data_IF_114679505264
#
_entry.id   IF_114679505264
#
_cell.length_a   1.000
_cell.length_b   1.000
_cell.length_c   1.000
_cell.angle_alpha   90.00
_cell.angle_beta   90.00
_cell.angle_gamma   90.00
#
_symmetry.space_group_name_H-M   'P 1'
#
loop_
_entity.id
_entity.type
_entity.pdbx_description
1 polymer ?
#
# COMPACT_ATOMS: atom_id res chain seq x y z
N UNK A 1 20.84 3.21 -56.12
CA UNK A 1 19.73 3.97 -56.44
C UNK A 1 18.34 4.52 -55.07
N UNK A 2 17.84 5.25 -54.58
CA UNK A 2 17.16 5.39 -53.60
C UNK A 2 15.84 4.17 -53.85
N UNK A 3 15.15 3.67 -53.06
CA UNK A 3 14.20 2.72 -53.02
C UNK A 3 12.87 3.78 -53.21
N UNK A 4 11.72 3.63 -54.40
CA UNK A 4 10.89 3.87 -54.14
C UNK A 4 9.70 4.11 -52.97
N UNK A 5 9.76 5.05 -52.43
CA UNK A 5 9.38 4.73 -51.13
C UNK A 5 7.41 5.34 -51.64
N UNK A 6 6.99 5.56 -52.86
CA UNK A 6 5.71 5.79 -53.54
C UNK A 6 5.20 5.02 -54.57
N UNK A 7 4.27 4.23 -54.15
CA UNK A 7 4.10 3.68 -56.17
C UNK A 7 2.83 5.18 -56.35
N UNK A 8 3.15 5.55 -57.97
CA UNK A 8 2.52 6.35 -58.74
C UNK A 8 1.10 5.39 -58.84
N UNK A 9 -0.34 6.05 -58.50
CA UNK A 9 -1.36 5.64 -59.16
C UNK A 9 -1.60 5.25 -60.65
N UNK A 10 -1.08 6.32 -61.28
CA UNK A 10 -1.41 6.17 -62.33
C UNK A 10 -0.44 4.83 -63.44
N UNK A 11 0.42 4.49 -62.90
CA UNK A 11 0.93 3.00 -62.94
C UNK A 11 -0.07 1.33 -62.62
N UNK A 12 -0.55 1.63 -62.10
CA UNK A 12 -1.68 0.82 -60.85
C UNK A 12 -1.95 0.38 -62.06
N UNK A 13 -3.03 1.11 -62.81
CA UNK A 13 -4.10 1.01 -64.22
C UNK A 13 -3.50 0.30 -65.36
N UNK A 14 -2.71 0.17 -65.73
CA UNK A 14 -1.37 -0.45 -65.99
C UNK A 14 -1.10 -2.13 -66.22
N UNK A 15 -1.25 -2.57 -64.65
CA UNK A 15 -1.20 -3.28 -64.40
C UNK A 15 0.06 -4.34 -64.99
N UNK A 16 1.15 -3.73 -65.08
CA UNK A 16 2.29 -4.48 -65.50
C UNK A 16 3.03 -5.43 -64.70
N UNK A 17 3.98 -6.69 -65.19
CA UNK A 17 4.48 -7.45 -63.81
C UNK A 17 5.50 -6.63 -63.10
N UNK A 18 6.23 -5.77 -63.40
CA UNK A 18 7.14 -4.45 -62.85
C UNK A 18 6.24 -3.97 -61.70
N UNK A 19 5.06 -3.30 -61.58
CA UNK A 19 4.22 -2.70 -60.70
C UNK A 19 3.45 -4.01 -59.53
N UNK A 20 3.47 -5.06 -60.13
CA UNK A 20 3.10 -5.97 -59.05
C UNK A 20 3.93 -6.53 -58.24
N UNK A 21 5.29 -6.45 -59.26
CA UNK A 21 6.32 -6.70 -58.24
C UNK A 21 6.58 -5.46 -56.89
N UNK A 22 6.54 -4.40 -57.19
CA UNK A 22 6.91 -3.04 -56.42
C UNK A 22 5.69 -3.32 -55.24
N UNK A 23 4.16 -3.66 -55.81
CA UNK A 23 3.25 -3.84 -55.00
C UNK A 23 3.51 -5.10 -53.69
N UNK A 24 3.67 -6.17 -53.78
CA UNK A 24 4.46 -7.05 -53.32
C UNK A 24 5.42 -6.69 -52.30
N UNK A 25 6.44 -6.32 -52.85
CA UNK A 25 7.81 -5.20 -52.07
C UNK A 25 7.08 -4.59 -50.91
N UNK A 26 6.07 -3.60 -51.37
CA UNK A 26 5.48 -2.91 -49.92
C UNK A 26 4.68 -3.89 -49.34
N UNK A 27 3.99 -4.76 -49.34
CA UNK A 27 3.11 -5.86 -48.62
C UNK A 27 3.82 -6.22 -48.02
N UNK A 28 5.09 -7.18 -48.13
CA UNK A 28 6.51 -7.41 -47.50
C UNK A 28 6.67 -6.53 -45.93
N UNK A 29 7.10 -5.00 -46.97
CA UNK A 29 7.74 -4.20 -46.20
C UNK A 29 6.69 -3.98 -44.92
N UNK A 30 5.50 -3.92 -45.16
CA UNK A 30 4.22 -3.50 -44.72
C UNK A 30 3.95 -4.56 -43.47
N UNK A 31 3.91 -6.20 -44.08
CA UNK A 31 4.02 -7.39 -42.78
C UNK A 31 4.96 -7.31 -41.53
N UNK A 32 6.53 -6.84 -42.20
CA UNK A 32 7.90 -6.50 -40.66
C UNK A 32 7.20 -5.25 -40.16
N UNK A 33 7.21 -4.58 -40.51
CA UNK A 33 6.39 -2.94 -39.97
C UNK A 33 5.11 -3.95 -39.10
N UNK A 34 4.11 -4.03 -39.70
CA UNK A 34 3.26 -4.96 -38.55
C UNK A 34 3.82 -5.63 -37.46
N UNK A 35 4.44 -6.62 -37.80
CA UNK A 35 4.87 -7.63 -36.87
C UNK A 35 5.99 -6.38 -35.69
N UNK A 36 6.76 -5.53 -36.61
CA UNK A 36 7.39 -4.81 -35.29
C UNK A 36 7.05 -3.92 -34.89
N UNK A 37 5.54 -3.23 -34.82
CA UNK A 37 4.57 -2.26 -34.36
C UNK A 37 3.94 -2.90 -33.25
N UNK A 38 3.25 -4.52 -33.25
CA UNK A 38 2.61 -5.44 -32.37
C UNK A 38 3.60 -5.56 -31.38
N UNK A 39 4.60 -6.35 -31.14
CA UNK A 39 6.06 -6.11 -30.62
C UNK A 39 6.08 -4.84 -29.74
N UNK A 40 6.20 -4.24 -30.40
CA UNK A 40 6.27 -2.03 -29.56
C UNK A 40 5.36 -1.79 -28.89
N UNK A 41 4.08 -2.12 -29.51
CA UNK A 41 2.79 -1.46 -28.21
C UNK A 41 2.51 -2.77 -27.37
N UNK A 42 2.88 -4.30 -27.17
CA UNK A 42 2.57 -4.96 -26.17
C UNK A 42 3.85 -4.59 -25.39
N UNK A 43 5.20 -3.34 -25.43
CA UNK A 43 6.03 -3.20 -24.47
C UNK A 43 5.49 -1.81 -24.15
N UNK A 44 5.30 -1.15 -24.67
CA UNK A 44 4.57 0.14 -24.66
C UNK A 44 2.94 -0.01 -23.45
N UNK A 45 2.43 -0.83 -23.70
CA UNK A 45 1.19 -1.37 -23.11
C UNK A 45 1.68 -1.57 -21.28
N UNK A 46 2.69 -2.45 -21.39
CA UNK A 46 3.33 -2.94 -20.23
C UNK A 46 4.23 -2.27 -19.98
N UNK A 47 4.84 -1.33 -20.38
CA UNK A 47 5.48 0.13 -19.42
C UNK A 47 4.20 1.11 -18.68
N UNK A 48 2.96 1.26 -19.60
CA UNK A 48 1.69 1.88 -19.15
C UNK A 48 1.52 1.39 -18.19
N UNK A 49 0.76 0.54 -17.97
CA UNK A 49 0.47 -0.36 -16.80
C UNK A 49 1.29 -0.30 -15.60
N UNK A 50 2.49 -0.79 -15.98
CA UNK A 50 3.56 -0.63 -14.59
C UNK A 50 3.98 0.61 -14.05
N UNK A 51 3.79 1.69 -15.09
CA UNK A 51 3.86 3.52 -14.54
C UNK A 51 2.27 3.60 -13.61
N UNK A 52 0.86 3.11 -14.04
CA UNK A 52 -0.53 3.08 -13.14
C UNK A 52 0.46 2.29 -11.92
N UNK A 53 0.32 1.35 -12.01
CA UNK A 53 0.51 0.88 -10.30
C UNK A 53 1.29 1.50 -9.13
N UNK A 54 2.44 1.61 -10.00
CA UNK A 54 3.54 2.74 -9.00
C UNK A 54 2.86 4.31 -8.45
N UNK A 55 2.01 4.29 -9.56
CA UNK A 55 1.56 6.04 -8.92
C UNK A 55 0.16 5.35 -8.38
N UNK A 56 -0.35 4.29 -8.44
CA UNK A 56 -1.04 4.16 -7.61
C UNK A 56 -0.51 3.67 -6.20
N UNK A 57 0.72 2.80 -6.09
CA UNK A 57 0.27 2.55 -4.68
C UNK A 57 1.62 3.79 -4.10
N UNK A 58 2.09 4.33 -5.12
CA UNK A 58 2.78 5.77 -3.83
C UNK A 58 1.66 6.88 -3.56
N UNK A 59 0.41 6.98 -4.07
CA UNK A 59 -0.57 7.85 -3.86
C UNK A 59 -1.06 6.70 -2.48
N UNK A 60 -1.14 5.65 -2.30
CA UNK A 60 -1.72 4.66 -1.48
C UNK A 60 -1.08 4.35 0.10
N UNK A 61 0.67 4.19 -0.09
CA UNK A 61 1.25 5.03 1.00
C UNK A 61 1.14 5.95 1.44
N UNK A 62 1.14 7.48 0.30
CA UNK A 62 1.17 9.00 1.07
C UNK A 62 -0.27 8.69 1.94
N UNK A 63 -1.31 8.15 1.57
CA UNK A 63 -2.28 8.00 2.04
C UNK A 63 -2.43 7.79 3.80
N UNK A 64 -1.81 6.00 3.58
CA UNK A 64 -1.70 5.34 4.95
C UNK A 64 -0.96 6.37 5.55
N UNK A 65 0.29 6.85 5.57
CA UNK A 65 1.28 7.79 6.41
C UNK A 65 0.02 9.17 6.87
N UNK A 66 -0.26 9.57 6.03
CA UNK A 66 -1.63 10.84 6.44
C UNK A 66 -2.41 10.18 7.38
N UNK A 67 -2.82 9.28 7.76
CA UNK A 67 -4.20 8.65 8.69
C UNK A 67 -3.22 8.50 9.89
N UNK A 68 -1.85 8.62 10.28
CA UNK A 68 -0.96 8.86 11.23
C UNK A 68 -2.05 9.53 12.28
N UNK A 69 -2.33 10.93 11.88
CA UNK A 69 -2.57 11.76 13.03
C UNK A 69 -4.05 10.96 13.63
N UNK A 70 -4.65 10.30 12.78
CA UNK A 70 -5.86 9.95 13.33
C UNK A 70 -6.06 8.72 13.91
N UNK A 71 -4.94 7.97 14.20
CA UNK A 71 -4.54 7.20 15.39
C UNK A 71 -4.23 7.79 16.87
N UNK A 72 -4.73 7.07 17.77
CA UNK A 72 -4.16 7.24 19.07
C UNK A 72 -3.17 5.91 19.95
N UNK A 73 -2.19 6.67 20.19
CA UNK A 73 -1.13 6.21 20.56
C UNK A 73 -1.01 6.90 21.90
N UNK A 74 -1.22 6.19 23.00
CA UNK A 74 -1.50 6.51 24.53
C UNK A 74 -0.07 6.60 24.87
N UNK A 75 1.20 6.14 24.07
CA UNK A 75 2.50 6.61 24.83
C UNK A 75 3.01 6.97 23.74
N UNK A 76 3.03 7.71 22.87
CA UNK A 76 3.58 8.62 21.87
C UNK A 76 3.96 10.11 22.43
N UNK A 77 5.28 10.07 22.39
CA UNK A 77 5.65 11.55 22.89
C UNK A 77 5.20 12.65 21.91
N UNK A 78 4.53 13.62 22.47
CA UNK A 78 4.19 14.19 22.62
C UNK A 78 5.13 15.67 21.40
N UNK A 79 6.54 15.92 22.30
CA UNK A 79 7.20 16.48 22.08
C UNK A 79 8.05 16.03 20.57
N UNK A 80 7.75 14.99 19.91
CA UNK A 80 7.98 14.55 18.60
C UNK A 80 7.94 14.99 17.82
N UNK A 81 6.16 15.47 17.58
CA UNK A 81 5.25 15.82 16.96
C UNK A 81 4.71 15.26 15.49
N UNK A 82 4.98 13.62 16.11
CA UNK A 82 5.23 12.27 14.43
C UNK A 82 3.75 12.92 13.75
N UNK A 83 2.47 13.44 14.47
CA UNK A 83 1.41 13.85 13.54
C UNK A 83 1.93 15.10 12.20
N UNK A 84 2.56 15.69 12.87
CA UNK A 84 3.41 16.65 11.75
C UNK A 84 3.96 16.30 10.86
N UNK A 85 5.38 15.60 11.05
CA UNK A 85 6.25 14.88 10.47
C UNK A 85 5.58 14.19 9.18
N UNK A 86 4.56 13.22 9.97
CA UNK A 86 4.13 12.15 9.07
C UNK A 86 3.44 13.07 7.78
N UNK A 87 2.36 13.89 8.31
CA UNK A 87 1.67 14.47 7.38
C UNK A 87 2.07 15.82 6.27
N UNK A 88 3.44 15.92 6.49
CA UNK A 88 4.76 16.73 5.42
C UNK A 88 5.04 15.76 4.73
N UNK A 89 5.54 14.42 5.35
CA UNK A 89 5.83 12.97 4.48
C UNK A 89 4.94 12.67 3.15
N UNK A 90 4.04 12.81 4.05
CA UNK A 90 3.05 11.98 3.35
C UNK A 90 2.76 13.31 2.27
N UNK A 91 2.41 14.67 2.24
CA UNK A 91 2.46 15.92 0.95
C UNK A 91 3.77 14.97 0.08
N UNK A 92 4.87 15.21 1.07
CA UNK A 92 5.96 14.79 -0.25
C UNK A 92 5.90 13.54 -1.15
N UNK A 93 5.42 12.93 -0.61
CA UNK A 93 4.94 11.59 -1.64
C UNK A 93 4.34 11.67 -2.32
N UNK A 94 2.61 12.49 -2.34
CA UNK A 94 1.62 12.42 -3.35
C UNK A 94 2.24 13.25 -4.20
N UNK A 95 3.16 14.80 -3.92
CA UNK A 95 4.29 15.34 -5.39
C UNK A 95 4.75 14.42 -6.22
N UNK A 96 5.45 13.37 -6.00
CA UNK A 96 6.18 12.30 -6.61
C UNK A 96 4.87 11.85 -7.28
N UNK A 97 3.87 11.74 -7.01
CA UNK A 97 2.79 10.21 -7.08
C UNK A 97 1.62 11.51 -8.49
N UNK A 98 2.24 12.74 -8.32
CA UNK A 98 1.43 13.79 -9.21
C UNK A 98 2.40 13.51 -10.46
N UNK A 99 3.69 13.39 -10.26
CA UNK A 99 4.99 13.62 -11.35
C UNK A 99 4.80 11.74 -11.93
N UNK A 100 4.40 11.21 -10.96
CA UNK A 100 4.25 10.00 -11.69
C UNK A 100 2.98 9.68 -12.42
N UNK A 101 2.15 10.17 -11.93
CA UNK A 101 0.16 10.29 -13.07
C UNK A 101 0.61 11.32 -14.19
N UNK A 102 1.82 12.21 -14.36
CA UNK A 102 1.57 12.82 -15.81
C UNK A 102 2.49 12.47 -16.39
N UNK A 103 3.64 11.29 -16.10
CA UNK A 103 3.98 10.56 -16.56
C UNK A 103 2.85 8.93 -17.53
N UNK A 104 2.41 8.74 -16.29
CA UNK A 104 1.07 7.87 -16.80
C UNK A 104 0.26 8.54 -18.42
N UNK A 105 0.19 9.58 -18.17
CA UNK A 105 -0.68 9.88 -19.24
C UNK A 105 0.27 10.44 -20.19
N UNK A 106 1.28 10.89 -20.18
CA UNK A 106 2.40 10.97 -21.40
C UNK A 106 2.42 9.98 -21.78
N UNK A 107 2.68 8.83 -21.53
CA UNK A 107 2.44 7.37 -22.24
C UNK A 107 1.59 6.75 -22.92
N UNK A 108 0.31 7.04 -21.84
CA UNK A 108 -0.71 6.84 -22.58
C UNK A 108 -1.36 7.92 -23.87
N UNK A 109 -1.10 9.11 -23.79
CA UNK A 109 -1.56 9.82 -24.87
C UNK A 109 -0.49 10.20 -26.19
N UNK A 110 0.55 10.47 -25.38
CA UNK A 110 1.37 10.94 -26.74
C UNK A 110 2.16 9.36 -27.31
N UNK A 111 2.45 8.14 -26.55
CA UNK A 111 3.26 6.86 -26.98
C UNK A 111 2.27 6.12 -27.41
N UNK A 112 1.46 5.66 -26.73
CA UNK A 112 0.74 3.98 -26.88
C UNK A 112 -0.66 4.24 -27.80
N UNK A 113 -1.45 6.02 -27.61
CA UNK A 113 -2.45 5.99 -28.61
C UNK A 113 -2.09 6.18 -30.09
N UNK A 114 -0.58 6.74 -30.35
CA UNK A 114 -0.90 7.03 -31.96
C UNK A 114 0.06 5.58 -32.07
N UNK A 115 1.18 4.89 -31.57
CA UNK A 115 1.28 3.12 -32.25
C UNK A 115 0.11 2.90 -32.09
N UNK A 116 -1.00 2.36 -31.29
CA UNK A 116 -2.07 1.32 -30.91
C UNK A 116 -3.24 2.10 -32.32
N UNK A 117 -3.00 3.14 -33.02
CA UNK A 117 -3.72 3.85 -34.08
C UNK A 117 -3.08 3.20 -35.34
N UNK A 118 -1.40 3.25 -35.49
CA UNK A 118 -0.80 2.63 -36.43
C UNK A 118 -0.90 1.18 -36.35
N UNK A 119 -0.69 0.19 -35.74
CA UNK A 119 -1.52 -0.97 -34.97
C UNK A 119 -2.69 -1.44 -36.30
N UNK A 120 -3.63 -0.67 -35.52
CA UNK A 120 -5.45 -0.96 -36.08
C UNK A 120 -4.89 -0.61 -37.65
N UNK A 121 -4.33 0.38 -37.99
CA UNK A 121 -4.40 0.48 -39.62
C UNK A 121 -3.45 -0.77 -40.54
N UNK A 122 -2.31 -1.16 -39.72
CA UNK A 122 -1.63 -2.42 -40.40
C UNK A 122 -2.55 -3.61 -39.80
N UNK A 123 -3.46 -3.30 -39.53
CA UNK A 123 -3.92 -4.95 -39.12
C UNK A 123 -5.23 -5.19 -40.34
N UNK A 124 -6.03 -3.89 -40.24
CA UNK A 124 -7.09 -3.52 -41.25
C UNK A 124 -5.92 -3.65 -42.80
N UNK A 125 -4.92 -3.41 -43.22
CA UNK A 125 -4.77 -3.62 -44.31
C UNK A 125 -3.41 -4.85 -44.65
N UNK A 126 -3.51 -5.36 -43.88
CA UNK A 126 -2.93 -7.20 -44.12
C UNK A 126 -4.20 -7.82 -43.94
N UNK A 127 -4.64 -7.90 -42.44
CA UNK A 127 -5.84 -8.92 -42.75
C UNK A 127 -7.33 -9.02 -43.83
N UNK A 128 -7.51 -7.32 -44.51
CA UNK A 128 -8.96 -6.84 -45.17
C UNK A 128 -8.71 -6.55 -46.67
N UNK A 129 -8.18 -5.76 -46.71
CA UNK A 129 -7.30 -5.00 -47.70
C UNK A 129 -6.99 -5.41 -48.90
N UNK A 130 -5.68 -6.59 -48.05
CA UNK A 130 -4.96 -7.28 -49.09
C UNK A 130 -5.32 -8.13 -49.53
N UNK A 131 -5.98 -9.42 -48.62
CA UNK A 131 -7.40 -10.47 -49.34
C UNK A 131 -7.99 -10.27 -50.22
N UNK A 132 -9.06 -8.57 -50.41
CA UNK A 132 -9.94 -8.26 -50.58
C UNK A 132 -9.43 -7.89 -52.00
N UNK A 133 -8.40 -7.12 -51.81
CA UNK A 133 -7.23 -6.94 -53.08
C UNK A 133 -7.19 -8.47 -54.29
N UNK A 134 -6.55 -9.06 -53.98
CA UNK A 134 -6.12 -10.30 -54.15
C UNK A 134 -7.42 -11.32 -54.64
N UNK A 135 -8.41 -11.34 -54.22
CA UNK A 135 -10.26 -11.53 -54.57
C UNK A 135 -10.63 -10.58 -55.76
N UNK A 136 -10.98 -9.25 -55.68
CA UNK A 136 -10.89 -8.75 -56.86
C UNK A 136 -9.86 -8.98 -57.95
N UNK A 137 -8.84 -8.87 -57.99
CA UNK A 137 -7.78 -9.56 -58.91
C UNK A 137 -8.46 -10.63 -59.77
N UNK A 138 -8.08 -11.69 -58.53
CA UNK A 138 -8.41 -13.52 -59.15
C UNK A 138 -10.15 -13.27 -59.98
N UNK A 139 -11.50 -12.58 -59.69
CA UNK A 139 -12.14 -12.19 -60.24
C UNK A 139 -11.98 -11.16 -61.49
N UNK A 140 -11.50 -10.74 -61.75
CA UNK A 140 -10.89 -10.16 -62.75
C UNK A 140 -9.97 -11.19 -63.94
N UNK A 141 -9.44 -11.87 -63.71
CA UNK A 141 -8.54 -12.98 -64.63
C UNK A 141 -9.39 -14.26 -64.50
N UNK A 142 -10.04 -14.32 -64.00
CA UNK A 142 -11.37 -15.49 -63.99
C UNK A 142 -12.48 -14.86 -65.23
N UNK A 143 -12.89 -13.60 -65.27
CA UNK A 143 -13.55 -13.00 -66.58
C UNK A 143 -12.87 -13.20 -67.73
N UNK A 144 -11.74 -12.60 -67.10
CA UNK A 144 -11.00 -12.36 -68.74
C UNK A 144 -10.15 -13.77 -69.52
N UNK A 145 -9.68 -14.95 -68.62
CA UNK A 145 -10.21 -16.57 -68.98
C UNK A 145 -11.62 -16.80 -69.59
N UNK A 146 -12.19 -16.59 -69.07
CA UNK A 146 -13.90 -17.05 -69.31
C UNK A 146 -13.71 -16.52 -70.87
N UNK A 147 -13.83 -15.10 -71.06
CA UNK A 147 -13.96 -14.28 -72.17
C UNK A 147 -13.16 -14.43 -73.35
N UNK A 148 -11.67 -15.15 -72.79
CA UNK A 148 -10.61 -15.42 -73.82
C UNK A 148 -10.56 -17.10 -74.24
N UNK A 149 -11.68 -17.94 -73.80
CA UNK A 149 -12.06 -19.47 -74.37
C UNK A 149 -13.33 -19.07 -75.19
N UNK A 150 -14.19 -18.20 -75.27
CA UNK A 150 -14.84 -17.99 -75.61
C UNK A 150 -14.94 -18.05 -77.63
N UNK A 151 -15.86 -19.08 -77.98
CA UNK A 151 -15.83 -19.32 -79.48
C UNK A 151 -16.17 -18.00 -80.05
N UNK A 152 -15.31 -17.53 -81.18
CA UNK A 152 -15.63 -16.52 -82.12
C UNK A 152 -17.09 -16.42 -83.08
N UNK A 153 -17.39 -17.33 -83.00
CA UNK A 153 -18.90 -17.48 -83.49
C UNK A 153 -19.54 -17.66 -82.93
N UNK A 154 -20.21 -17.28 -81.61
CA UNK A 154 -21.25 -17.04 -80.44
C UNK A 154 -20.91 -15.66 -80.57
N UNK A 155 -21.87 -15.05 -81.04
CA UNK A 155 -21.55 -13.35 -80.86
C UNK A 155 -22.15 -12.94 -79.54
N UNK A 156 -23.55 -13.27 -79.33
CA UNK A 156 -24.32 -13.21 -77.83
C UNK A 156 -23.17 -13.29 -76.92
N UNK A 157 -23.16 -14.84 -76.72
CA UNK A 157 -22.27 -14.85 -75.27
C UNK A 157 -20.99 -13.78 -75.52
N UNK A 158 -20.22 -13.69 -76.27
CA UNK A 158 -18.73 -13.10 -76.68
C UNK A 158 -19.25 -11.45 -76.29
N UNK A 159 -20.21 -11.14 -76.59
CA UNK A 159 -21.28 -9.64 -75.95
C UNK A 159 -21.37 -9.44 -74.35
N UNK A 160 -21.85 -10.74 -73.84
CA UNK A 160 -22.41 -10.53 -72.64
C UNK A 160 -21.22 -10.87 -71.55
N UNK A 161 -19.96 -11.49 -72.36
CA UNK A 161 -18.82 -11.82 -70.98
C UNK A 161 -17.89 -10.69 -71.70
N UNK A 162 -17.82 -9.64 -72.64
CA UNK A 162 -17.25 -8.47 -72.52
C UNK A 162 -17.87 -7.96 -71.50
N UNK A 163 -19.13 -7.56 -71.37
CA UNK A 163 -19.83 -6.59 -70.47
C UNK A 163 -19.24 -6.86 -69.07
N UNK A 164 -19.40 -8.30 -68.79
CA UNK A 164 -18.24 -8.91 -67.29
C UNK A 164 -17.13 -9.05 -67.40
N UNK A 165 -16.40 -8.70 -68.10
CA UNK A 165 -14.68 -8.32 -68.32
C UNK A 165 -14.51 -6.80 -67.87
N UNK A 166 -15.64 -5.94 -69.01
CA UNK A 166 -15.39 -4.78 -68.28
C UNK A 166 -16.10 -4.38 -66.88
N UNK A 167 -16.80 -5.09 -66.83
CA UNK A 167 -17.25 -4.71 -64.81
C UNK A 167 -16.05 -5.15 -63.98
N UNK A 168 -15.38 -6.07 -64.43
CA UNK A 168 -14.21 -6.71 -63.51
C UNK A 168 -13.26 -5.88 -64.02
N UNK A 169 -12.97 -5.72 -64.38
CA UNK A 169 -11.81 -4.69 -64.91
C UNK A 169 -12.19 -3.13 -64.15
N UNK A 170 -12.98 -2.80 -64.20
CA UNK A 170 -13.79 -1.53 -63.65
C UNK A 170 -12.78 -1.31 -61.98
N UNK A 171 -13.98 -3.22 -61.56
CA UNK A 171 -13.71 -3.35 -59.87
C UNK A 171 -12.13 -2.96 -59.72
N UNK A 172 -11.27 -3.95 -60.05
CA UNK A 172 -10.11 -4.12 -60.22
C UNK A 172 -9.18 -3.04 -59.98
N UNK A 173 -9.36 -2.17 -60.86
CA UNK A 173 -8.76 -0.65 -61.28
C UNK A 173 -9.42 0.08 -60.31
N UNK A 174 -10.54 0.22 -59.52
CA UNK A 174 -11.13 0.92 -58.35
C UNK A 174 -10.33 0.33 -57.16
N UNK A 175 -9.66 -0.75 -57.09
CA UNK A 175 -9.79 -1.56 -55.54
C UNK A 175 -7.87 -1.33 -55.75
N UNK A 176 -7.39 -1.43 -56.95
CA UNK A 176 -5.83 -1.90 -57.17
C UNK A 176 -5.42 -0.22 -56.86
N UNK A 177 -6.19 0.98 -56.70
CA UNK A 177 -6.07 2.16 -56.49
C UNK A 177 -6.48 2.52 -54.75
N UNK A 178 -7.26 1.88 -54.66
CA UNK A 178 -7.48 2.09 -52.85
C UNK A 178 -6.54 1.15 -52.24
N UNK A 179 -6.24 -0.36 -52.40
CA UNK A 179 -5.12 -0.65 -51.61
C UNK A 179 -4.08 -0.19 -52.27
N UNK A 180 -3.65 0.29 -52.94
CA UNK A 180 -2.62 0.69 -53.39
C UNK A 180 -2.23 2.56 -52.34
N UNK A 181 -3.22 2.77 -52.43
CA UNK A 181 -3.16 4.62 -51.84
C UNK A 181 -3.28 3.87 -50.19
N UNK A 182 -3.84 3.02 -49.76
CA UNK A 182 -3.26 2.79 -48.41
C UNK A 182 -1.77 2.51 -47.94
N UNK A 183 -1.25 1.92 -48.78
CA UNK A 183 0.29 1.37 -48.85
C UNK A 183 0.60 2.60 -49.04
N UNK A 184 1.03 3.41 -49.57
CA UNK A 184 1.55 4.67 -49.88
C UNK A 184 1.03 5.55 -48.21
N UNK A 185 -0.22 5.66 -47.82
CA UNK A 185 -0.51 6.07 -46.87
C UNK A 185 0.48 5.49 -45.24
N UNK A 186 0.22 3.83 -45.34
CA UNK A 186 1.33 3.40 -44.26
C UNK A 186 2.29 3.99 -44.37
N UNK A 187 2.99 3.83 -45.33
CA UNK A 187 4.97 4.26 -45.76
C UNK A 187 4.85 5.58 -45.05
N UNK A 188 3.64 6.97 -45.76
CA UNK A 188 4.00 8.51 -44.86
C UNK A 188 3.64 8.27 -43.76
N UNK A 189 2.94 7.78 -43.47
CA UNK A 189 3.03 7.86 -41.49
C UNK A 189 3.13 7.11 -40.36
N UNK A 190 4.05 6.24 -41.15
CA UNK A 190 5.04 5.35 -39.84
C UNK A 190 5.93 5.98 -39.30
N UNK A 191 6.64 7.62 -40.05
CA UNK A 191 6.83 7.54 -38.97
C UNK A 191 6.53 8.95 -38.07
N UNK A 192 5.54 9.25 -38.16
CA UNK A 192 4.59 10.12 -37.19
C UNK A 192 3.38 9.46 -36.40
N UNK A 193 3.53 8.04 -36.43
CA UNK A 193 2.86 7.40 -35.79
C UNK A 193 3.37 6.12 -35.23
N UNK A 194 5.12 6.20 -35.38
CA UNK A 194 6.11 5.11 -34.34
C UNK A 194 7.33 6.00 -33.97
N UNK A 195 7.73 6.79 -34.89
CA UNK A 195 9.09 7.09 -34.30
C UNK A 195 8.92 8.54 -33.79
N UNK A 196 7.80 9.61 -34.42
CA UNK A 196 7.53 10.67 -33.10
C UNK A 196 6.93 10.39 -31.52
N UNK A 197 6.24 9.21 -31.18
CA UNK A 197 6.15 8.46 -30.20
C UNK A 197 7.05 8.24 -29.45
N UNK A 198 8.33 7.43 -29.90
CA UNK A 198 9.33 6.94 -29.08
C UNK A 198 10.21 8.41 -29.05
N UNK A 199 10.08 9.47 -29.89
CA UNK A 199 10.93 10.93 -29.18
C UNK A 199 9.61 11.28 -28.21
N UNK A 200 8.57 11.33 -28.25
CA UNK A 200 7.69 11.68 -27.10
C UNK A 200 8.37 10.95 -26.19
N UNK A 201 8.17 9.37 -25.62
CA UNK A 201 8.88 8.91 -24.57
C UNK A 201 10.01 9.26 -24.24
N UNK A 202 11.03 9.53 -24.71
CA UNK A 202 12.29 10.01 -24.25
C UNK A 202 11.85 11.28 -23.76
N UNK A 203 10.89 12.22 -24.49
CA UNK A 203 11.05 13.57 -23.60
C UNK A 203 10.26 13.47 -22.46
N UNK A 204 9.15 12.63 -22.17
CA UNK A 204 8.06 12.41 -21.21
C UNK A 204 8.98 12.05 -19.96
N UNK A 205 10.42 10.88 -20.13
CA UNK A 205 11.18 10.33 -19.09
C UNK A 205 11.83 11.59 -18.85
N UNK A 206 12.52 12.93 -19.69
CA UNK A 206 13.19 13.60 -19.46
C UNK A 206 12.82 14.56 -18.43
N UNK A 207 11.35 15.08 -18.44
CA UNK A 207 10.45 15.95 -18.04
C UNK A 207 10.16 15.09 -16.63
N UNK A 208 9.45 14.28 -16.76
CA UNK A 208 9.59 13.29 -15.13
C UNK A 208 10.80 13.38 -14.40
N UNK A 209 11.99 13.21 -14.92
CA UNK A 209 12.96 12.99 -13.77
C UNK A 209 13.56 15.00 -13.67
N UNK A 210 13.10 15.93 -14.70
CA UNK A 210 13.67 17.16 -14.43
C UNK A 210 13.10 17.87 -13.42
N UNK A 211 11.31 17.23 -13.24
CA UNK A 211 10.34 17.73 -12.70
C UNK A 211 10.77 17.25 -10.96
N UNK A 212 10.65 15.79 -10.93
CA UNK A 212 11.23 15.27 -10.40
C UNK A 212 12.69 15.74 -9.18
N UNK A 213 13.82 15.93 -9.52
CA UNK A 213 14.61 16.84 -9.40
C UNK A 213 14.39 17.79 -8.43
N UNK A 214 13.48 18.68 -9.08
CA UNK A 214 13.68 20.10 -8.48
C UNK A 214 12.57 19.86 -7.50
N UNK A 215 11.47 19.36 -7.66
CA UNK A 215 10.72 19.03 -6.30
C UNK A 215 11.54 18.48 -4.82
N UNK A 216 12.53 17.80 -5.52
CA UNK A 216 13.14 17.22 -4.11
C UNK A 216 14.05 18.44 -3.94
N UNK A 217 14.42 19.66 -4.60
CA UNK A 217 15.38 20.46 -3.82
C UNK A 217 14.32 21.35 -3.50
N UNK A 218 13.51 21.57 -3.15
CA UNK A 218 12.68 22.73 -2.14
C UNK A 218 13.04 22.69 -0.88
N UNK A 219 13.13 24.00 -0.14
CA UNK A 219 13.40 23.97 1.29
C UNK A 219 12.58 23.77 2.28
N UNK A 220 11.28 22.98 2.05
CA UNK A 220 10.42 22.08 2.21
C UNK A 220 10.87 21.01 2.21
N UNK A 221 11.50 20.08 1.53
CA UNK A 221 11.70 18.98 1.49
C UNK A 221 12.67 18.30 2.28
N UNK A 222 13.97 19.58 1.97
CA UNK A 222 15.29 19.12 2.95
C UNK A 222 14.87 19.44 4.30
N UNK A 223 14.05 20.44 4.52
CA UNK A 223 13.91 20.37 6.08
C UNK A 223 12.99 19.45 6.46
N UNK A 224 12.42 18.80 5.79
CA UNK A 224 11.49 17.29 6.15
C UNK A 224 12.25 16.09 6.62
N UNK A 225 13.17 16.03 5.62
CA UNK A 225 14.57 15.35 5.63
C UNK A 225 15.48 15.19 6.93
N UNK A 226 16.00 16.14 7.01
CA UNK A 226 16.88 17.28 8.79
C UNK A 226 16.29 16.82 9.74
N UNK A 227 15.06 17.31 10.03
CA UNK A 227 14.40 17.50 10.49
C UNK A 227 13.78 16.17 11.64
N UNK A 228 13.42 15.41 10.11
CA UNK A 228 13.14 13.42 10.59
C UNK A 228 14.33 13.14 11.18
N UNK A 229 15.11 13.33 10.54
CA UNK A 229 16.78 12.54 11.10
C UNK A 229 17.64 13.11 12.21
N UNK A 230 17.07 14.55 12.73
CA UNK A 230 17.60 14.56 13.83
C UNK A 230 16.66 14.13 15.35
N UNK A 231 15.20 14.00 14.80
CA UNK A 231 14.11 14.10 16.03
C UNK A 231 14.47 12.44 15.79
N UNK A 232 15.01 11.36 15.31
CA UNK A 232 15.18 9.94 15.53
C UNK A 232 16.60 10.05 15.62
N UNK A 233 17.39 10.70 15.52
CA UNK A 233 18.92 10.35 16.35
C UNK A 233 18.54 10.55 17.98
N UNK A 234 18.15 11.95 18.12
CA UNK A 234 17.62 12.05 19.24
C UNK A 234 16.77 11.59 20.09
N UNK A 235 15.67 10.61 19.72
CA UNK A 235 15.41 9.06 20.49
C UNK A 235 15.91 8.06 20.55
N UNK A 236 16.98 8.01 19.79
CA UNK A 236 18.28 7.22 19.61
C UNK A 236 19.28 6.83 20.36
N UNK A 237 19.34 8.44 20.78
CA UNK A 237 20.81 8.44 21.91
C UNK A 237 19.36 8.99 23.67
N UNK A 238 18.12 8.85 23.24
CA UNK A 238 17.92 9.28 24.74
C UNK A 238 17.48 7.86 24.62
N UNK A 239 17.39 6.81 24.15
CA UNK A 239 16.96 5.24 24.64
C UNK A 239 18.49 4.50 25.17
N UNK A 240 19.70 4.62 24.32
CA UNK A 240 20.74 4.47 24.50
C UNK A 240 21.05 4.71 26.26
N UNK A 241 20.89 6.03 26.63
CA UNK A 241 20.96 7.00 28.27
C UNK A 241 20.14 5.84 28.93
N UNK A 242 18.88 5.78 28.27
CA UNK A 242 17.83 4.87 29.46
C UNK A 242 18.22 3.69 29.64
N UNK A 243 18.58 2.89 28.61
CA UNK A 243 19.26 1.61 28.89
C UNK A 243 20.33 1.29 29.89
N UNK A 244 21.50 2.39 29.27
CA UNK A 244 22.48 2.60 30.05
C UNK A 244 22.57 2.25 31.71
N UNK A 245 21.12 3.83 31.70
CA UNK A 245 21.18 3.78 33.38
C UNK A 245 20.20 2.70 33.80
N UNK A 246 19.39 2.29 32.96
CA UNK A 246 18.63 0.69 32.92
C UNK A 246 19.32 0.14 33.54
N UNK A 247 20.33 -0.44 32.94
CA UNK A 247 21.28 -1.60 33.43
C UNK A 247 22.07 -1.40 34.59
N UNK A 248 22.46 -0.09 34.79
CA UNK A 248 23.43 0.58 36.24
C UNK A 248 22.12 0.14 37.25
N UNK A 249 20.57 0.87 37.25
CA UNK A 249 20.14 0.29 38.24
C UNK A 249 19.51 -1.27 38.67
N UNK A 250 19.39 -1.82 37.53
CA UNK A 250 19.54 -3.37 37.53
C UNK A 250 20.94 -3.96 38.27
N UNK A 251 22.02 -3.58 37.92
CA UNK A 251 22.76 -3.81 38.40
C UNK A 251 22.91 -3.62 40.05
N UNK A 252 22.70 -2.62 40.47
CA UNK A 252 22.53 -2.43 42.11
C UNK A 252 21.59 -2.93 42.36
N UNK A 253 20.30 -3.17 41.97
CA UNK A 253 19.14 -4.08 42.36
C UNK A 253 19.88 -5.31 42.94
N UNK A 254 20.00 -6.10 41.81
CA UNK A 254 20.91 -7.19 42.24
C UNK A 254 21.62 -7.61 42.77
N UNK A 255 22.62 -6.74 43.08
CA UNK A 255 23.55 -6.74 44.15
C UNK A 255 22.91 -6.49 45.65
N UNK A 256 21.78 -5.67 45.63
CA UNK A 256 21.16 -6.11 47.06
C UNK A 256 20.70 -6.95 47.08
N UNK A 257 19.94 -7.56 46.18
CA UNK A 257 19.25 -9.19 46.80
C UNK A 257 19.77 -9.92 46.62
N UNK A 258 21.52 -10.35 46.30
CA UNK A 258 22.11 -10.97 46.96
C UNK A 258 22.39 -11.08 48.59
N UNK A 259 22.60 -9.46 49.19
CA UNK A 259 22.75 -9.36 50.56
C UNK A 259 21.30 -10.12 51.13
N UNK A 260 22.34 -10.97 51.72
CA UNK A 260 21.42 -12.01 52.97
C UNK A 260 20.44 -11.84 54.06
N UNK A 261 20.62 -9.89 54.61
CA UNK A 261 19.61 -8.92 55.24
C UNK A 261 18.85 -8.49 54.62
N UNK A 262 18.89 -8.21 53.16
CA UNK A 262 18.27 -7.41 52.24
C UNK A 262 16.30 -7.70 52.59
N UNK A 263 15.58 -7.23 53.14
CA UNK A 263 14.33 -7.25 53.32
C UNK A 263 13.58 -6.76 52.25
N UNK A 264 12.98 -7.18 51.05
CA UNK A 264 12.04 -6.76 49.90
C UNK A 264 11.11 -6.64 50.71
N UNK A 265 10.36 -6.72 51.48
CA UNK A 265 9.36 -6.00 52.49
C UNK A 265 8.65 -4.21 52.01
N UNK A 266 7.42 -4.00 51.67
CA UNK A 266 7.41 -2.83 51.58
C UNK A 266 7.64 -1.88 52.98
N UNK A 267 8.19 -0.55 52.70
CA UNK A 267 8.30 0.33 53.62
C UNK A 267 6.87 0.20 55.04
N UNK A 268 7.65 -0.15 56.11
CA UNK A 268 6.14 0.03 56.98
C UNK A 268 6.81 0.83 57.95
N UNK A 269 5.91 2.09 58.17
CA UNK A 269 6.06 2.88 59.37
C UNK A 269 5.16 2.79 60.49
N UNK A 270 5.21 3.83 61.64
CA UNK A 270 4.06 3.48 62.82
C UNK A 270 2.46 4.06 62.09
N UNK A 271 2.37 4.38 61.17
CA UNK A 271 0.90 4.34 60.33
C UNK A 271 0.76 4.41 58.82
N UNK A 272 1.68 3.72 58.18
CA UNK A 272 1.93 3.42 56.90
C UNK A 272 2.12 2.36 56.73
N UNK A 273 1.25 1.34 55.89
CA UNK A 273 1.75 0.12 55.46
C UNK A 273 0.91 -0.68 54.00
N UNK A 274 1.85 -0.93 53.19
CA UNK A 274 1.30 -1.53 51.83
C UNK A 274 1.72 -3.01 51.54
N UNK A 275 0.99 -3.53 51.00
CA UNK A 275 1.14 -4.50 50.35
C UNK A 275 -0.09 -5.78 50.44
N UNK A 276 0.62 -7.08 49.75
CA UNK A 276 -0.63 -7.86 48.85
C UNK A 276 -0.58 -8.53 50.29
N UNK A 277 -2.09 -8.96 50.84
CA UNK A 277 -2.91 -9.65 51.57
C UNK A 277 -3.85 -10.51 50.90
N UNK A 278 -4.21 -11.82 51.62
CA UNK A 278 -5.38 -12.57 51.34
C UNK A 278 -6.77 -11.91 51.97
N UNK A 279 -7.73 -11.46 51.59
CA UNK A 279 -8.98 -11.54 52.34
C UNK A 279 -9.80 -12.65 51.54
N UNK A 280 -10.74 -12.56 53.17
CA UNK A 280 -11.97 -13.73 52.85
C UNK A 280 -12.89 -13.41 52.28
N UNK A 281 -13.59 -13.69 51.13
CA UNK A 281 -14.30 -13.18 50.58
C UNK A 281 -15.63 -14.26 50.36
N UNK A 282 -16.79 -13.74 50.82
CA UNK A 282 -17.70 -14.85 51.38
C UNK A 282 -18.66 -14.83 49.51
N UNK A 283 -18.49 -16.13 48.91
CA UNK A 283 -19.15 -16.03 47.71
C UNK A 283 -20.06 -16.82 47.78
N UNK A 284 -21.23 -17.40 48.53
CA UNK A 284 -22.23 -18.09 48.76
C UNK A 284 -22.52 -18.13 50.39
N UNK A 285 -23.77 -18.93 50.60
CA UNK A 285 -24.31 -19.21 52.01
C UNK A 285 -23.41 -19.57 52.62
N UNK A 286 -22.49 -20.41 52.04
CA UNK A 286 -21.59 -21.18 53.60
C UNK A 286 -20.14 -21.70 52.64
N UNK A 287 -19.67 -20.93 51.77
CA UNK A 287 -18.49 -20.89 50.74
C UNK A 287 -18.23 -19.68 51.04
N UNK A 288 -16.65 -19.75 51.29
CA UNK A 288 -15.18 -18.47 51.23
C UNK A 288 -14.73 -18.81 50.73
N UNK A 289 -13.76 -17.79 49.51
CA UNK A 289 -12.90 -18.02 48.69
C UNK A 289 -11.65 -17.13 49.70
N UNK A 290 -10.60 -17.13 49.26
CA UNK A 290 -9.54 -16.25 49.65
C UNK A 290 -8.78 -15.66 48.53
N UNK A 291 -9.50 -14.49 48.18
CA UNK A 291 -8.81 -13.51 47.30
C UNK A 291 -7.46 -12.92 47.61
N UNK A 292 -6.66 -12.34 46.72
CA UNK A 292 -5.17 -11.74 46.65
C UNK A 292 -5.36 -10.42 46.08
N UNK A 293 -5.36 -9.13 47.24
CA UNK A 293 -5.49 -8.09 46.82
C UNK A 293 -4.15 -7.15 47.42
N UNK A 294 -3.74 -6.30 46.94
CA UNK A 294 -3.03 -5.06 46.95
C UNK A 294 -3.74 -4.20 48.09
N UNK A 295 -2.98 -4.08 49.36
CA UNK A 295 -3.64 -3.37 50.31
C UNK A 295 -2.78 -2.46 51.39
N UNK A 296 -3.43 -0.79 51.25
CA UNK A 296 -2.57 -0.19 51.70
C UNK A 296 -3.20 0.91 52.54
N UNK A 297 -2.53 1.40 53.70
CA UNK A 297 -3.36 2.48 54.42
C UNK A 297 -3.42 4.10 53.35
N UNK A 298 -4.29 4.85 53.61
CA UNK A 298 -4.48 5.82 52.86
C UNK A 298 -5.23 6.73 53.82
N UNK A 299 -4.70 7.52 54.62
CA UNK A 299 -5.41 8.15 55.79
C UNK A 299 -5.79 7.30 57.22
N UNK A 300 -7.26 7.30 57.33
CA UNK A 300 -7.84 6.18 58.28
C UNK A 300 -8.36 5.03 57.94
N UNK A 301 -8.16 4.67 56.63
CA UNK A 301 -8.73 4.16 55.95
C UNK A 301 -7.69 3.13 55.15
N UNK A 302 -8.11 1.40 55.14
CA UNK A 302 -7.70 0.87 54.57
C UNK A 302 -7.93 0.82 52.97
N UNK A 303 -7.12 0.52 51.77
CA UNK A 303 -7.58 0.54 50.11
C UNK A 303 -7.23 -0.39 50.15
N UNK A 304 -7.97 -1.27 48.80
CA UNK A 304 -7.61 -2.25 48.11
C UNK A 304 -7.54 -2.12 46.68
N UNK A 305 -6.58 -2.47 46.40
CA UNK A 305 -6.68 -2.91 44.66
C UNK A 305 -6.37 -4.53 44.26
N UNK A 306 -7.51 -4.76 42.91
CA UNK A 306 -6.81 -5.94 42.28
C UNK A 306 -5.81 -5.52 41.50
N UNK A 307 -5.31 -6.60 41.19
CA UNK A 307 -3.66 -6.80 40.55
C UNK A 307 -4.10 -6.00 38.64
N UNK A 308 -5.32 -6.20 38.29
CA UNK A 308 -5.42 -5.86 36.95
C UNK A 308 -5.84 -4.24 36.55
N UNK A 309 -6.51 -4.08 38.22
CA UNK A 309 -6.95 -2.71 37.83
C UNK A 309 -6.37 -1.36 38.24
N UNK A 310 -6.78 -0.47 37.20
CA UNK A 310 -5.67 0.90 37.81
C UNK A 310 -6.33 1.71 38.82
N UNK A 311 -7.75 1.10 39.64
CA UNK A 311 -8.32 1.73 40.74
C UNK A 311 -7.89 1.51 42.08
N UNK A 312 -7.54 1.87 43.13
CA UNK A 312 -8.26 1.70 44.44
C UNK A 312 -9.78 1.91 45.13
N UNK A 313 -10.07 0.97 45.81
CA UNK A 313 -11.32 0.62 46.25
C UNK A 313 -11.44 0.95 47.74
N UNK A 314 -12.35 1.74 48.96
CA UNK A 314 -12.08 1.90 50.03
C UNK A 314 -12.35 0.07 50.77
N UNK A 315 -11.60 -0.17 51.45
CA UNK A 315 -12.25 -1.40 52.14
C UNK A 315 -12.63 -1.08 53.27
N UNK A 316 -12.23 -0.56 54.19
CA UNK A 316 -12.43 -0.21 55.88
C UNK A 316 -11.87 0.59 56.38
N UNK A 317 -12.70 1.85 57.22
CA UNK A 317 -12.09 2.67 58.09
C UNK A 317 -11.38 2.39 59.36
N UNK A 318 -10.72 2.36 59.91
CA UNK A 318 -9.94 2.07 60.71
C UNK A 318 -10.01 2.66 62.12
N UNK A 319 -10.98 3.87 61.84
CA UNK A 319 -10.80 4.77 63.40
C UNK A 319 -12.02 3.44 64.22
N UNK A 320 -11.65 3.48 65.41
CA UNK A 320 -12.03 2.84 66.25
C UNK A 320 -12.63 1.17 66.06
N UNK A 321 -11.92 0.96 65.25
CA UNK A 321 -11.75 -0.60 64.77
C UNK A 321 -10.83 -0.88 65.84
N UNK A 322 -11.29 -2.20 66.18
CA UNK A 322 -10.66 -3.66 66.90
C UNK A 322 -10.04 -4.50 65.96
N UNK A 323 -8.20 -5.24 66.42
CA UNK A 323 -7.91 -5.41 65.37
C UNK A 323 -6.81 -6.61 66.26
N UNK A 324 -7.34 -8.16 65.97
CA UNK A 324 -6.58 -9.40 66.75
C UNK A 324 -6.15 -10.34 65.67
N UNK A 325 -5.35 -11.07 66.22
CA UNK A 325 -4.79 -12.41 65.19
C UNK A 325 -6.00 -13.78 65.66
N UNK A 326 -6.66 -13.85 64.70
CA UNK A 326 -7.56 -15.24 64.55
C UNK A 326 -6.81 -16.46 65.10
N UNK A 327 -6.96 -16.81 66.20
CA UNK A 327 -5.97 -18.09 66.84
C UNK A 327 -7.01 -18.83 66.04
N UNK A 328 -8.24 -19.06 66.00
CA UNK A 328 -8.87 -20.28 65.67
C UNK A 328 -9.07 -20.39 64.08
N UNK A 329 -8.65 -19.65 63.54
CA UNK A 329 -8.48 -19.52 61.91
C UNK A 329 -7.49 -21.18 61.04
N UNK A 330 -8.25 -21.48 60.03
CA UNK A 330 -7.69 -22.68 59.74
C UNK A 330 -6.37 -22.54 58.77
N UNK A 331 -5.85 -21.43 58.60
CA UNK A 331 -5.01 -20.42 57.96
C UNK A 331 -3.43 -20.08 58.91
N UNK A 332 -2.37 -19.86 58.57
CA UNK A 332 -1.25 -19.00 59.05
C UNK A 332 -1.47 -17.54 58.75
N UNK A 333 -0.95 -16.72 59.96
CA UNK A 333 -1.02 -15.70 59.64
C UNK A 333 -1.92 -14.93 59.65
N UNK A 334 -3.60 -14.99 60.10
CA UNK A 334 -4.70 -14.49 60.20
C UNK A 334 -5.32 -13.60 60.90
N UNK A 335 -5.57 -12.35 60.66
CA UNK A 335 -6.38 -11.17 61.37
C UNK A 335 -7.30 -10.82 61.22
N UNK A 336 -8.36 -10.56 61.95
CA UNK A 336 -9.88 -10.21 61.79
C UNK A 336 -9.65 -8.43 62.43
N UNK A 337 -10.29 -7.81 61.74
CA UNK A 337 -10.49 -6.56 61.66
C UNK A 337 -11.68 -6.15 62.27
N UNK A 338 -12.35 -5.75 63.03
CA UNK A 338 -13.79 -5.68 63.58
C UNK A 338 -13.84 -4.23 63.54
N UNK A 339 -15.27 -3.79 62.65
CA UNK A 339 -15.15 -2.13 63.04
C UNK A 339 -16.67 -2.16 63.86
N UNK A 340 -16.90 -1.29 65.13
CA UNK A 340 -18.06 -1.16 65.61
C UNK A 340 -19.21 -0.66 64.57
N UNK A 341 -19.95 -1.18 64.31
CA UNK A 341 -21.31 -0.54 63.94
C UNK A 341 -22.46 -0.55 64.21
N UNK A 342 -23.63 0.01 64.35
CA UNK A 342 -24.66 0.10 65.46
C UNK A 342 -25.97 -1.19 65.10
N UNK A 343 -25.52 -2.03 64.12
CA UNK A 343 -26.56 -3.09 63.50
C UNK A 343 -25.78 -4.79 63.21
N UNK A 344 -24.54 -4.57 63.66
CA UNK A 344 -24.19 -5.88 63.68
C UNK A 344 -22.18 -5.80 63.54
N UNK A 345 -21.25 -6.05 64.37
CA UNK A 345 -19.66 -6.05 64.08
C UNK A 345 -19.96 -7.09 62.74
N UNK A 346 -18.83 -5.67 61.82
CA UNK A 346 -18.38 -6.31 60.40
C UNK A 346 -17.22 -6.70 60.85
N UNK A 347 -17.10 -7.67 60.42
CA UNK A 347 -15.50 -8.43 60.57
C UNK A 347 -15.00 -8.66 59.17
N UNK A 348 -13.77 -8.04 59.19
CA UNK A 348 -13.21 -8.16 57.75
C UNK A 348 -11.99 -9.03 58.16
N UNK A 349 -11.42 -10.59 57.93
CA UNK A 349 -10.56 -11.49 58.26
C UNK A 349 -9.60 -11.30 56.66
N UNK A 350 -8.49 -11.04 57.11
CA UNK A 350 -6.96 -10.95 56.34
C UNK A 350 -6.23 -11.81 56.52
N UNK A 351 -5.32 -12.50 55.93
CA UNK A 351 -4.12 -13.18 55.79
C UNK A 351 -2.63 -12.62 55.40
N UNK A 352 -2.01 -12.55 56.26
CA UNK A 352 -0.38 -11.52 55.86
C UNK A 352 0.03 -13.23 55.04
N UNK A 353 1.56 -12.68 54.51
CA UNK A 353 2.67 -13.63 54.31
C UNK A 353 3.47 -14.43 55.15
N UNK A 354 3.64 -13.90 56.52
CA UNK A 354 4.39 -13.94 57.34
C UNK A 354 4.40 -13.63 58.75
N UNK A 355 4.86 -13.87 59.88
CA UNK A 355 4.69 -13.51 61.31
C UNK A 355 5.12 -12.26 61.53
N UNK A 356 5.99 -11.70 60.56
CA UNK A 356 6.53 -10.28 60.77
C UNK A 356 5.36 -9.50 60.54
N UNK A 357 4.85 -9.64 59.50
CA UNK A 357 3.89 -8.82 58.54
C UNK A 357 2.92 -8.87 59.32
N UNK A 358 2.35 -9.70 60.01
CA UNK A 358 1.12 -10.00 60.62
C UNK A 358 1.51 -8.83 62.07
N UNK A 359 2.75 -9.08 62.28
CA UNK A 359 2.53 -7.76 63.80
C UNK A 359 2.47 -6.77 63.02
N UNK A 360 3.11 -6.36 61.80
CA UNK A 360 3.37 -5.10 61.60
C UNK A 360 2.15 -4.37 60.95
N UNK A 361 1.10 -5.50 60.12
CA UNK A 361 -0.07 -5.25 59.58
C UNK A 361 -1.36 -4.42 61.01
N UNK A 362 -1.29 -5.47 62.34
CA UNK A 362 -1.66 -5.66 63.03
C UNK A 362 -1.54 -4.32 64.12
N UNK A 363 0.06 -3.86 64.25
CA UNK A 363 0.40 -2.52 64.77
C UNK A 363 -0.19 -1.26 64.12
N UNK A 364 0.07 -1.02 63.11
CA UNK A 364 -0.62 -0.19 61.92
C UNK A 364 -1.58 0.23 62.32
N UNK A 365 -2.76 -0.88 61.80
CA UNK A 365 -3.94 -0.69 61.85
C UNK A 365 -4.07 -0.19 63.69
N UNK A 366 -3.87 -0.81 64.65
CA UNK A 366 -4.38 -0.52 65.71
C UNK A 366 -3.82 1.07 66.36
N UNK A 367 -2.53 1.48 65.74
CA UNK A 367 -2.10 2.67 66.10
C UNK A 367 -3.04 4.04 65.34
N UNK A 368 -3.59 3.60 63.94
CA UNK A 368 -4.56 4.17 63.39
C UNK A 368 -6.19 4.12 63.98
N UNK A 369 -6.50 3.39 64.69
CA UNK A 369 -7.69 3.17 65.41
C UNK A 369 -7.50 4.06 66.95
N UNK A 370 -7.08 4.34 67.22
CA UNK A 370 -7.34 5.31 68.26
C UNK A 370 -6.67 6.94 68.30
N UNK A 371 -6.52 7.07 66.71
CA UNK A 371 -6.70 8.29 66.52
C UNK A 371 -7.80 8.45 65.78
#
# INVERSE_FOLDING_TARGET
KGMKTRLDLADVLADIPQQRALIRLFDEDTNQLREWTNQLLNGVERLSSAQNLVTEAARSVGSTISQFKERRFPLDDVDLDIPQLTARLAAAINEQANGMELLAQQLENCVRYPISKMHKELENLVEKASDKYEGIQEEFVDAEEKYMKCSRKDSKKSNELLGDLTMARNRYNAEAIDYVTRLNGVQSTRYTLLIEPLLSLLHAFKSFHSVGAESCKTGEYTSILSEGQEKMQSVVRAEQISRKGSAERLSALTNRLNDDDFDVSPSCSSHHKQGYLRMRVKTGLFTSNWDRFFIFVQGTSLMYQRSDELVSEDLVSLQGCTVAEATEADRRYVFIITQPSRVSDRQLTLQACSNKDLIEWTNVIRNLSTL
#
